data_IF_252193643093
#
_entry.id   IF_252193643093
#
_cell.length_a   1.000
_cell.length_b   1.000
_cell.length_c   1.000
_cell.angle_alpha   90.00
_cell.angle_beta   90.00
_cell.angle_gamma   90.00
#
_symmetry.space_group_name_H-M   'P 1'
#
loop_
_entity.id
_entity.type
_entity.pdbx_description
1 polymer ?
#
# COMPACT_ATOMS: atom_id res chain seq x y z
N UNK A 1 9.06 4.15 -16.49
CA UNK A 1 9.00 2.98 -15.67
C UNK A 1 8.07 3.29 -13.99
N UNK A 2 6.96 2.64 -14.51
CA UNK A 2 5.80 2.66 -13.63
C UNK A 2 6.23 1.62 -12.47
N UNK A 3 6.82 0.82 -12.72
CA UNK A 3 7.43 -0.44 -11.34
C UNK A 3 8.23 0.01 -10.31
N UNK A 4 8.25 1.35 -10.42
CA UNK A 4 9.50 1.58 -9.16
C UNK A 4 8.45 2.30 -8.13
N UNK A 5 7.31 3.16 -8.46
CA UNK A 5 6.44 4.11 -7.62
C UNK A 5 5.60 2.96 -7.18
N UNK A 6 5.21 1.99 -7.87
CA UNK A 6 4.45 1.00 -7.41
C UNK A 6 5.18 -0.13 -6.62
N UNK A 7 6.82 -0.53 -6.70
CA UNK A 7 6.93 -1.38 -5.33
C UNK A 7 7.08 0.02 -3.75
N UNK A 8 6.99 0.99 -4.49
CA UNK A 8 7.07 1.71 -2.89
C UNK A 8 5.92 1.68 -1.94
N UNK A 9 5.29 1.78 -3.19
CA UNK A 9 3.40 1.97 -2.38
C UNK A 9 3.39 0.48 -2.02
N UNK A 10 3.52 -0.46 -2.19
CA UNK A 10 3.81 -1.78 -1.50
C UNK A 10 4.97 -1.64 -0.42
N UNK A 11 5.88 -1.00 -0.07
CA UNK A 11 6.79 -1.17 0.59
C UNK A 11 5.59 -0.52 1.80
N UNK A 12 5.09 0.97 1.83
CA UNK A 12 4.22 1.16 2.76
C UNK A 12 2.95 0.65 3.20
N UNK A 13 2.49 -0.60 2.20
CA UNK A 13 1.52 -0.98 2.62
C UNK A 13 2.40 -2.00 3.59
N UNK A 14 3.13 -2.34 4.04
CA UNK A 14 3.80 -3.63 4.26
C UNK A 14 3.92 -2.84 6.01
N UNK A 15 4.37 -1.10 5.84
CA UNK A 15 4.46 -0.60 7.08
C UNK A 15 2.92 -0.04 7.78
N UNK A 16 1.63 -0.24 6.93
CA UNK A 16 0.40 -0.28 7.16
C UNK A 16 -0.06 -1.46 8.12
N UNK A 17 0.34 -2.76 7.24
CA UNK A 17 0.12 -3.46 8.17
C UNK A 17 1.13 -3.95 9.52
N UNK A 18 2.32 -3.66 9.56
CA UNK A 18 2.71 -3.65 10.84
C UNK A 18 2.31 -3.03 11.89
N UNK A 19 1.59 -1.82 11.61
CA UNK A 19 0.84 -0.71 12.50
C UNK A 19 -0.12 -1.11 12.96
N UNK A 20 -0.98 -2.11 12.08
CA UNK A 20 -2.35 -3.06 12.36
C UNK A 20 -1.87 -3.43 12.83
N UNK A 21 -0.81 -4.59 13.07
CA UNK A 21 -0.79 -5.50 13.47
C UNK A 21 -0.19 -5.36 15.19
N UNK A 22 0.79 -4.22 15.34
CA UNK A 22 1.06 -3.74 16.96
C UNK A 22 -0.43 -3.67 17.19
N UNK A 23 -0.91 -3.04 17.03
CA UNK A 23 -2.71 -2.01 17.13
C UNK A 23 -3.83 -3.60 17.61
N UNK A 24 -3.29 -4.46 17.07
CA UNK A 24 -4.15 -5.30 17.22
C UNK A 24 -3.54 -6.37 18.42
N UNK A 25 -1.94 -6.38 18.75
CA UNK A 25 -1.27 -7.33 19.95
C UNK A 25 -1.55 -6.19 20.94
N UNK A 26 -1.34 -4.95 20.84
CA UNK A 26 -1.77 -3.89 22.22
C UNK A 26 -3.27 -4.38 22.34
N UNK A 27 -4.41 -4.07 21.60
CA UNK A 27 -5.87 -4.89 22.30
C UNK A 27 -6.02 -5.57 22.58
N UNK A 28 -5.37 -6.87 22.58
CA UNK A 28 -5.44 -8.00 22.87
C UNK A 28 -4.48 -7.93 24.45
N UNK A 29 -4.04 -7.11 24.50
CA UNK A 29 -3.34 -6.95 26.52
C UNK A 29 -4.59 -6.62 27.25
N UNK A 30 -5.14 -7.45 27.82
CA UNK A 30 -6.09 -7.07 28.93
C UNK A 30 -5.48 -7.96 29.95
N UNK A 31 -4.96 -6.49 31.25
CA UNK A 31 -4.83 -7.06 32.25
C UNK A 31 -3.59 -7.89 32.78
N UNK A 32 -2.45 -8.53 31.93
CA UNK A 32 -1.39 -9.36 32.32
C UNK A 32 0.19 -8.96 31.74
N UNK A 33 0.25 -8.16 31.05
CA UNK A 33 1.10 -7.35 30.39
C UNK A 33 1.56 -8.09 29.04
N UNK A 34 2.09 -7.52 28.42
CA UNK A 34 2.29 -7.35 26.76
C UNK A 34 3.60 -7.82 26.47
N UNK A 35 3.82 -8.77 27.20
CA UNK A 35 5.54 -9.23 27.44
C UNK A 35 6.28 -10.10 25.84
N UNK A 36 4.99 -10.25 25.08
CA UNK A 36 6.12 -11.24 24.10
C UNK A 36 6.72 -10.21 23.44
N UNK A 37 7.89 -11.62 23.09
CA UNK A 37 8.96 -11.06 22.82
C UNK A 37 8.19 -10.37 20.90
N UNK A 38 7.70 -10.58 20.37
CA UNK A 38 7.02 -10.31 18.91
C UNK A 38 6.46 -8.85 19.13
N UNK A 39 5.95 -8.41 19.99
CA UNK A 39 5.61 -6.88 19.96
C UNK A 39 6.77 -6.10 19.99
N UNK A 40 7.93 -6.25 20.79
CA UNK A 40 9.16 -4.71 19.57
C UNK A 40 9.65 -5.24 18.50
N UNK A 41 9.86 -6.75 18.16
CA UNK A 41 10.04 -6.84 16.84
C UNK A 41 9.11 -6.33 15.67
N UNK A 42 7.86 -6.27 15.95
CA UNK A 42 6.94 -5.66 14.88
C UNK A 42 7.58 -3.99 15.24
N UNK A 43 7.26 -3.62 16.36
CA UNK A 43 7.48 -2.08 16.35
C UNK A 43 8.68 -1.82 16.21
N UNK A 44 9.99 -2.77 15.76
CA UNK A 44 11.33 -2.27 15.00
C UNK A 44 10.75 -2.36 13.40
N UNK A 45 10.58 -3.54 13.23
CA UNK A 45 9.96 -3.58 11.76
C UNK A 45 9.08 -2.53 11.50
N UNK A 46 8.09 -2.35 11.85
CA UNK A 46 7.56 -0.93 11.39
C UNK A 46 8.28 0.43 11.38
N UNK A 47 9.26 0.60 12.41
CA UNK A 47 10.31 1.48 12.72
C UNK A 47 10.64 2.25 11.34
N UNK A 48 11.77 0.68 11.32
CA UNK A 48 12.47 0.52 9.98
C UNK A 48 12.02 1.03 8.44
N UNK A 49 10.95 0.16 8.35
CA UNK A 49 10.06 0.35 6.97
C UNK A 49 9.34 1.63 6.67
N UNK A 50 9.09 1.97 7.94
CA UNK A 50 8.41 3.33 7.73
C UNK A 50 9.63 4.04 7.75
N UNK A 51 10.97 4.53 7.86
CA UNK A 51 12.04 5.25 8.13
C UNK A 51 12.92 4.81 6.39
N UNK A 52 12.60 3.88 5.83
CA UNK A 52 13.20 3.38 4.61
C UNK A 52 11.82 3.60 3.49
N UNK A 53 11.23 3.56 3.68
CA UNK A 53 10.23 4.47 2.67
C UNK A 53 9.82 5.82 2.57
N UNK A 54 9.79 6.42 3.64
CA UNK A 54 10.52 8.06 3.71
C UNK A 54 11.94 8.91 2.78
N UNK A 55 13.23 7.52 2.89
CA UNK A 55 14.17 7.82 2.50
C UNK A 55 13.88 7.47 0.87
N UNK A 56 13.50 6.32 0.26
CA UNK A 56 13.17 5.99 -0.90
C UNK A 56 12.58 6.85 -1.78
N UNK A 57 11.26 7.55 -1.27
CA UNK A 57 9.94 8.30 -1.60
C UNK A 57 10.47 9.79 -1.59
N UNK A 58 11.79 10.10 -1.00
CA UNK A 58 12.70 11.23 -1.40
C UNK A 58 13.27 11.01 -2.28
N UNK A 59 14.43 9.84 -2.87
CA UNK A 59 14.19 9.51 -4.20
C UNK A 59 14.19 9.40 -5.17
N UNK A 60 12.54 9.13 -5.85
CA UNK A 60 11.88 9.01 -5.86
C UNK A 60 11.44 10.12 -6.70
N UNK A 61 10.80 10.95 -5.83
CA UNK A 61 10.38 12.63 -5.99
C UNK A 61 11.46 13.23 -6.77
N UNK A 62 12.76 13.23 -6.42
CA UNK A 62 13.86 14.21 -7.03
C UNK A 62 14.26 13.71 -8.56
N UNK A 63 13.40 12.11 -8.81
CA UNK A 63 14.09 11.61 -10.18
C UNK A 63 12.34 11.94 -11.31
N UNK A 64 11.26 11.80 -11.00
CA UNK A 64 10.52 11.51 -11.44
C UNK A 64 9.11 12.65 -11.32
N UNK A 65 8.13 12.83 -12.15
CA UNK A 65 7.28 14.17 -12.02
C UNK A 65 5.88 13.38 -11.09
N UNK A 66 6.23 14.52 -9.98
CA UNK A 66 5.13 13.95 -8.95
C UNK A 66 4.31 13.74 -8.77
N UNK A 67 3.44 14.73 -10.38
CA UNK A 67 1.89 14.40 -10.87
C UNK A 67 1.36 13.05 -11.50
N UNK A 68 2.54 12.36 -11.47
CA UNK A 68 1.67 10.69 -12.12
C UNK A 68 2.16 9.75 -11.64
N UNK A 69 2.68 9.66 -10.91
CA UNK A 69 3.82 8.82 -9.79
C UNK A 69 2.55 8.95 -8.50
N UNK A 70 2.54 9.81 -7.73
CA UNK A 70 0.94 9.88 -6.31
C UNK A 70 0.41 9.11 -6.90
N UNK A 71 -0.78 9.20 -8.10
CA UNK A 71 -2.05 8.17 -7.39
C UNK A 71 -2.07 6.65 -7.61
N UNK A 72 -0.33 6.36 -8.33
CA UNK A 72 0.11 5.18 -8.34
C UNK A 72 0.29 4.23 -7.13
N UNK A 73 1.22 5.21 -6.72
CA UNK A 73 1.96 4.87 -5.26
C UNK A 73 1.12 4.85 -4.12
N UNK A 74 -0.02 6.02 -3.92
CA UNK A 74 -0.88 5.99 -2.89
C UNK A 74 -2.45 5.04 -3.57
N UNK A 75 -2.33 4.70 -4.59
CA UNK A 75 -2.98 3.55 -4.98
C UNK A 75 -2.63 2.24 -5.03
N UNK A 76 -1.85 1.77 -4.95
CA UNK A 76 -0.85 0.59 -4.75
C UNK A 76 -0.77 0.37 -3.31
N UNK A 77 -0.35 1.61 -2.64
CA UNK A 77 -0.16 1.16 -1.00
C UNK A 77 -2.04 1.28 0.05
N UNK A 78 -2.84 1.55 -1.03
CA UNK A 78 -4.23 1.70 -0.36
C UNK A 78 -4.60 0.11 -0.82
N UNK A 79 -4.14 -0.60 -1.72
CA UNK A 79 -5.09 -1.61 -2.24
C UNK A 79 -4.24 -2.73 -0.93
N UNK A 80 -3.26 -2.62 -0.86
CA UNK A 80 -1.88 -3.21 -0.18
C UNK A 80 -2.62 -3.61 1.27
N UNK A 81 -2.48 -1.96 1.67
CA UNK A 81 -3.50 -2.35 3.37
C UNK A 81 -4.97 -2.64 3.42
N UNK A 82 -5.81 -2.38 2.48
CA UNK A 82 -7.05 -3.38 2.50
C UNK A 82 -7.18 -4.47 2.08
N UNK A 83 -6.30 -5.17 1.27
CA UNK A 83 -5.52 -6.58 1.02
C UNK A 83 -5.02 -7.20 2.21
N UNK A 84 -4.06 -6.47 2.83
CA UNK A 84 -3.73 -7.19 4.56
C UNK A 84 -4.69 -6.97 5.13
N UNK A 85 -5.67 -6.14 5.55
CA UNK A 85 -7.29 -6.28 6.54
C UNK A 85 -7.49 -7.48 6.25
N UNK A 86 -8.16 -7.37 4.73
CA UNK A 86 -8.78 -8.57 4.60
C UNK A 86 -8.22 -9.89 4.60
N UNK A 87 -6.97 -10.46 4.32
CA UNK A 87 -6.30 -11.70 4.48
C UNK A 87 -6.06 -11.65 5.80
N UNK A 88 -5.50 -10.69 6.87
CA UNK A 88 -4.63 -11.41 7.54
C UNK A 88 -5.66 -11.30 9.20
N UNK A 89 -6.29 -9.96 9.10
CA UNK A 89 -7.35 -9.98 9.86
C UNK A 89 -8.46 -9.94 10.06
N UNK A 90 -9.14 -10.82 8.93
CA UNK A 90 -10.47 -12.15 9.02
C UNK A 90 -11.36 -10.29 8.89
N UNK A 91 -10.79 -9.22 8.48
CA UNK A 91 -12.41 -8.44 8.60
C UNK A 91 -13.19 -8.97 7.83
N UNK A 92 -13.07 -9.63 6.92
CA UNK A 92 -14.27 -10.16 5.88
C UNK A 92 -15.70 -10.53 6.79
N UNK A 93 -14.61 -11.35 8.32
CA UNK A 93 -15.61 -11.94 8.96
C UNK A 93 -17.04 -11.05 10.13
N UNK A 94 -16.56 -10.01 10.08
CA UNK A 94 -16.78 -8.54 10.63
C UNK A 94 -17.35 -7.64 9.91
N UNK A 95 -17.65 -7.93 8.83
CA UNK A 95 -18.35 -6.82 7.64
C UNK A 95 -19.90 -7.65 7.20
N UNK A 96 -20.37 -6.74 6.76
CA UNK A 96 -21.94 -7.00 6.53
C UNK A 96 -21.12 -6.89 4.37
N UNK A 97 -22.39 -7.56 4.01
CA UNK A 97 -22.11 -7.93 2.80
C UNK A 97 -21.89 -6.86 1.51
N UNK A 98 -22.58 -5.87 2.36
CA UNK A 98 -22.81 -4.05 1.51
C UNK A 98 -21.27 -3.96 1.53
N UNK A 99 -21.26 -3.49 2.94
CA UNK A 99 -19.78 -3.41 3.21
C UNK A 99 -18.27 -3.99 2.35
N UNK A 100 -17.80 -5.23 1.85
CA UNK A 100 -17.35 -5.94 1.58
C UNK A 100 -17.68 -5.91 0.25
N UNK A 101 -18.92 -5.90 -0.41
CA UNK A 101 -19.12 -5.48 -1.78
C UNK A 101 -18.23 -3.96 -2.53
N UNK A 102 -18.74 -2.73 -1.56
CA UNK A 102 -17.98 -1.40 -1.59
C UNK A 102 -16.21 -1.71 -1.70
N UNK A 103 -16.20 -2.50 -0.61
CA UNK A 103 -14.22 -2.65 -0.84
C UNK A 103 -13.68 -3.48 -1.92
N UNK A 104 -14.86 -4.77 -2.38
CA UNK A 104 -13.98 -5.05 -3.51
C UNK A 104 -14.45 -4.11 -4.62
N UNK A 105 -15.16 -3.35 -5.07
CA UNK A 105 -15.47 -2.46 -5.80
C UNK A 105 -14.61 -1.40 -5.96
N UNK A 106 -14.10 -0.79 -4.59
CA UNK A 106 -12.95 0.08 -4.62
C UNK A 106 -12.00 -0.53 -5.21
N UNK A 107 -11.48 -1.54 -4.51
CA UNK A 107 -10.32 -2.25 -5.36
C UNK A 107 -10.14 -2.30 -6.78
N UNK A 108 -11.37 -2.98 -7.36
CA UNK A 108 -11.45 -2.47 -8.85
C UNK A 108 -11.40 -1.28 -9.58
N UNK A 109 -11.61 -0.13 -9.21
CA UNK A 109 -11.47 0.81 -9.70
C UNK A 109 -10.34 1.40 -9.23
N UNK A 110 -9.38 1.11 -8.22
CA UNK A 110 -7.92 1.37 -8.38
C UNK A 110 -7.41 0.46 -8.93
N UNK A 111 -7.17 -0.70 -9.11
CA UNK A 111 -6.49 -1.52 -10.42
C UNK A 111 -6.86 -1.04 -11.67
N UNK A 112 -8.25 -0.84 -11.93
CA UNK A 112 -8.61 -0.20 -13.38
C UNK A 112 -7.92 1.41 -13.57
N UNK A 113 -8.07 2.17 -12.39
CA UNK A 113 -6.97 3.29 -12.68
C UNK A 113 -5.90 2.88 -13.00
N UNK A 114 -4.90 2.36 -12.18
CA UNK A 114 -3.37 1.62 -12.97
C UNK A 114 -3.49 1.43 -14.03
N UNK A 115 -4.22 0.85 -14.20
CA UNK A 115 -4.14 -0.25 -15.96
C UNK A 115 -4.75 1.07 -16.65
N UNK A 116 -5.48 2.00 -16.41
CA UNK A 116 -6.33 3.40 -17.22
C UNK A 116 -4.41 4.34 -17.72
N UNK A 117 -3.75 4.40 -16.63
CA UNK A 117 -2.85 5.10 -16.47
C UNK A 117 -1.36 4.25 -17.65
N UNK A 118 -1.46 2.88 -17.29
CA UNK A 118 -0.51 2.17 -18.00
C UNK A 118 -0.68 2.39 -19.85
N UNK A 119 -2.07 2.33 -20.32
CA UNK A 119 -2.45 2.26 -21.03
C UNK A 119 -2.04 3.47 -21.80
N UNK A 120 -2.62 4.53 -21.38
CA UNK A 120 -1.88 5.95 -21.25
C UNK A 120 -0.46 6.46 -22.00
N UNK A 121 0.48 5.77 -21.03
CA UNK A 121 1.51 5.69 -21.10
C UNK A 121 2.09 5.01 -22.67
N UNK A 122 2.02 3.77 -22.64
CA UNK A 122 2.06 2.92 -24.41
C UNK A 122 1.73 3.82 -25.07
N UNK A 123 0.40 4.44 -25.23
CA UNK A 123 0.11 5.36 -26.32
C UNK A 123 0.98 6.37 -26.66
N UNK A 124 1.70 7.04 -25.30
CA UNK A 124 2.62 8.53 -25.62
C UNK A 124 3.81 7.79 -25.81
N UNK A 125 4.37 6.28 -25.84
CA UNK A 125 5.38 6.11 -26.46
C UNK A 125 5.48 5.97 -27.69
N UNK A 126 4.24 5.30 -28.40
CA UNK A 126 3.91 4.88 -29.99
C UNK A 126 3.90 6.10 -30.75
N UNK A 127 3.24 7.50 -30.27
CA UNK A 127 3.11 8.67 -30.72
C UNK A 127 4.75 9.30 -31.04
N UNK A 128 5.53 9.32 -29.91
CA UNK A 128 7.25 9.55 -30.19
C UNK A 128 7.98 9.12 -31.30
N UNK A 129 7.60 7.94 -30.99
CA UNK A 129 8.11 6.95 -32.29
C UNK A 129 7.74 7.23 -33.64
N UNK A 130 6.64 7.80 -33.94
CA UNK A 130 5.93 8.02 -35.20
C UNK A 130 5.91 9.19 -35.72
N UNK A 131 6.82 9.89 -34.69
CA UNK A 131 7.15 11.50 -35.09
C UNK A 131 8.32 11.95 -35.41
N UNK A 132 9.93 10.24 -35.57
CA UNK A 132 11.24 10.08 -35.92
C UNK A 132 11.05 10.12 -37.42
#
# INVERSE_FOLDING_TARGET
SIVYPASLGLDEGIAHLLLRAQNAMLASCDGGGCGHWVLPVVISGWALSSIATVWWLRIVFRRYETTTALPVEYGAAALADVISGLVFFKEADGMEAWQLALVVSGCVVIVAGIGVIRLGADRDESLSFSSV
#
